data_IF_481621360657
#
_entry.id   IF_481621360657
#
_cell.length_a   1.000
_cell.length_b   1.000
_cell.length_c   1.000
_cell.angle_alpha   90.00
_cell.angle_beta   90.00
_cell.angle_gamma   90.00
#
_symmetry.space_group_name_H-M   'P 1'
#
loop_
_entity.id
_entity.type
_entity.pdbx_description
1 polymer ?
#
# COMPACT_ATOMS: atom_id res chain seq x y z
N UNK A 1 -13.13 5.49 14.24
CA UNK A 1 -12.60 3.84 14.52
C UNK A 1 -11.69 3.97 15.91
N UNK A 2 -11.50 2.43 16.14
CA UNK A 2 -10.63 2.01 17.03
C UNK A 2 -9.10 2.47 17.10
N UNK A 3 -8.59 2.42 16.36
CA UNK A 3 -7.58 3.25 16.18
C UNK A 3 -7.55 4.64 16.57
N UNK A 4 -8.35 5.84 16.52
CA UNK A 4 -8.15 6.75 16.96
C UNK A 4 -8.46 6.78 18.66
N UNK A 5 -9.24 5.95 18.87
CA UNK A 5 -9.54 5.74 20.65
C UNK A 5 -8.24 5.46 20.86
N UNK A 6 -7.34 4.26 20.25
CA UNK A 6 -6.33 4.23 21.06
C UNK A 6 -5.29 5.02 20.80
N UNK A 7 -5.21 5.81 19.85
CA UNK A 7 -3.73 6.25 18.97
C UNK A 7 -4.26 8.10 19.69
N UNK A 8 -5.38 8.52 19.37
CA UNK A 8 -5.40 9.77 19.64
C UNK A 8 -5.26 10.52 18.96
N UNK A 9 -5.05 10.18 17.45
CA UNK A 9 -4.96 10.46 16.11
C UNK A 9 -5.94 10.52 14.96
N UNK A 10 -6.47 11.41 14.25
CA UNK A 10 -6.95 11.06 13.06
C UNK A 10 -6.12 9.98 11.83
N UNK A 11 -6.48 8.79 11.81
CA UNK A 11 -5.78 8.05 10.86
C UNK A 11 -5.92 8.18 9.22
N UNK A 12 -7.05 8.90 9.13
CA UNK A 12 -7.29 9.29 7.71
C UNK A 12 -6.32 10.45 6.85
N UNK A 13 -6.70 11.24 7.68
CA UNK A 13 -6.05 12.36 8.26
C UNK A 13 -4.57 12.70 8.01
N UNK A 14 -3.91 12.08 8.60
CA UNK A 14 -2.65 12.20 9.10
C UNK A 14 -1.72 11.57 7.80
N UNK A 15 -2.47 9.80 7.58
CA UNK A 15 -2.24 9.26 6.26
C UNK A 15 -2.24 9.86 5.46
N UNK A 16 -2.73 10.77 5.07
CA UNK A 16 -3.01 11.37 3.35
C UNK A 16 -2.44 12.21 3.60
N UNK A 17 -2.43 13.70 4.64
CA UNK A 17 -1.47 14.62 4.39
C UNK A 17 -0.20 14.13 4.66
N UNK A 18 0.59 12.84 5.29
CA UNK A 18 2.17 12.33 5.65
C UNK A 18 2.42 11.93 3.77
N UNK A 19 1.54 11.07 3.37
CA UNK A 19 1.71 10.57 2.02
C UNK A 19 1.97 11.54 1.37
N UNK A 20 1.02 12.44 0.69
CA UNK A 20 1.07 13.66 -0.02
C UNK A 20 2.00 14.89 0.39
N UNK A 21 2.31 14.99 1.36
CA UNK A 21 4.22 15.68 1.66
C UNK A 21 5.35 15.17 1.56
N UNK A 22 5.35 13.64 1.37
CA UNK A 22 6.19 12.76 0.67
C UNK A 22 6.54 12.48 -0.79
N UNK A 23 4.82 12.56 -0.97
CA UNK A 23 4.80 12.03 -2.37
C UNK A 23 5.67 12.41 -3.51
N UNK A 24 6.00 13.93 -3.71
CA UNK A 24 6.82 13.95 -4.67
C UNK A 24 8.46 13.94 -4.65
N UNK A 25 9.12 13.85 -3.60
CA UNK A 25 10.12 13.21 -3.51
C UNK A 25 10.07 12.02 -3.23
N UNK A 26 9.58 10.68 -2.87
CA UNK A 26 9.35 9.01 -3.15
C UNK A 26 9.26 9.02 -4.98
N UNK A 27 8.41 10.02 -5.53
CA UNK A 27 8.23 10.31 -7.06
C UNK A 27 10.20 10.24 -7.47
N UNK A 28 10.42 10.85 -7.28
CA UNK A 28 11.98 11.05 -7.60
C UNK A 28 12.88 10.07 -7.40
N UNK A 29 13.27 9.70 -5.83
CA UNK A 29 13.82 8.44 -5.82
C UNK A 29 13.23 7.31 -6.28
N UNK A 30 12.02 7.13 -7.08
CA UNK A 30 11.81 5.87 -7.88
C UNK A 30 12.40 6.31 -9.35
N UNK A 31 12.59 7.41 -9.64
CA UNK A 31 12.82 7.75 -10.72
C UNK A 31 14.46 7.34 -10.77
N UNK A 32 15.06 7.59 -9.61
CA UNK A 32 16.49 7.59 -9.66
C UNK A 32 16.65 6.27 -9.85
N UNK A 33 15.85 5.22 -9.07
CA UNK A 33 16.56 3.85 -9.13
C UNK A 33 16.76 3.25 -11.09
N UNK A 34 17.61 2.30 -10.46
CA UNK A 34 18.27 1.27 -12.13
C UNK A 34 17.92 -0.22 -11.52
N UNK A 35 18.42 -1.03 -12.70
CA UNK A 35 18.29 -2.29 -12.83
C UNK A 35 17.10 -2.73 -13.25
N UNK A 36 16.34 -3.68 -11.83
CA UNK A 36 14.91 -5.00 -12.11
C UNK A 36 14.71 -3.79 -10.93
N UNK A 37 14.55 -2.75 -9.74
CA UNK A 37 13.51 -2.43 -9.18
C UNK A 37 13.27 -0.67 -9.82
N UNK A 38 14.50 -0.53 -10.61
CA UNK A 38 14.26 0.64 -11.57
C UNK A 38 13.05 0.49 -12.79
N UNK A 39 13.08 -0.36 -13.29
CA UNK A 39 12.31 -1.18 -14.11
C UNK A 39 10.41 -0.94 -13.48
N UNK A 40 10.63 -1.78 -12.25
CA UNK A 40 9.26 -1.99 -11.78
C UNK A 40 8.67 -0.83 -11.27
N UNK A 41 9.29 -0.07 -10.66
CA UNK A 41 8.92 1.60 -10.64
C UNK A 41 9.05 2.74 -11.70
N UNK A 42 9.53 2.15 -12.80
CA UNK A 42 9.13 2.57 -13.84
C UNK A 42 7.57 2.41 -14.72
N UNK A 43 7.79 1.25 -14.92
CA UNK A 43 6.30 0.94 -14.92
C UNK A 43 5.47 1.40 -14.00
N UNK A 44 5.32 1.51 -12.70
CA UNK A 44 4.70 1.72 -11.85
C UNK A 44 4.16 3.34 -12.21
N UNK A 45 5.16 4.30 -12.66
CA UNK A 45 5.24 5.81 -12.92
C UNK A 45 4.86 5.90 -14.04
N UNK A 46 4.98 4.93 -15.24
CA UNK A 46 4.11 5.37 -16.58
C UNK A 46 2.74 5.25 -16.96
N UNK A 47 2.15 4.13 -15.53
CA UNK A 47 0.75 3.80 -15.85
C UNK A 47 -0.28 4.58 -16.06
N UNK A 48 -0.04 5.94 -15.74
CA UNK A 48 -0.80 7.37 -15.85
C UNK A 48 -0.12 8.40 -15.83
N UNK A 49 -0.39 9.76 -16.32
CA UNK A 49 0.05 11.03 -16.95
C UNK A 49 -0.73 12.10 -16.15
N UNK A 50 -0.84 11.42 -14.53
CA UNK A 50 -2.51 12.56 -14.02
C UNK A 50 -1.61 13.61 -12.78
N UNK A 51 -2.15 14.23 -12.85
CA UNK A 51 -2.28 15.25 -11.29
C UNK A 51 -3.32 14.97 -10.40
N UNK A 52 -4.08 14.02 -10.94
CA UNK A 52 -5.24 13.31 -9.74
C UNK A 52 -4.06 12.65 -7.73
N UNK A 53 -4.58 13.47 -6.90
CA UNK A 53 -4.23 13.12 -5.95
C UNK A 53 -4.08 11.61 -5.57
N UNK A 54 -5.26 11.29 -5.88
CA UNK A 54 -5.42 9.65 -5.52
C UNK A 54 -4.72 8.76 -6.07
N UNK A 55 -4.50 9.17 -7.52
CA UNK A 55 -3.51 8.06 -7.91
C UNK A 55 -1.82 8.31 -7.92
N UNK A 56 -1.62 9.39 -7.90
CA UNK A 56 0.12 9.95 -6.85
C UNK A 56 0.10 9.07 -5.93
N UNK A 57 -0.73 9.42 -4.98
CA UNK A 57 -0.88 8.28 -3.76
C UNK A 57 -0.66 6.28 -4.20
N UNK A 58 -1.50 6.52 -4.83
CA UNK A 58 -1.62 4.68 -5.70
C UNK A 58 -0.15 4.73 -6.00
N UNK A 59 0.09 5.46 -6.66
CA UNK A 59 1.76 4.66 -7.23
C UNK A 59 2.77 5.17 -6.27
N UNK A 60 2.55 6.24 -5.61
CA UNK A 60 3.90 5.66 -3.78
C UNK A 60 3.42 4.71 -3.51
N UNK A 61 2.30 4.10 -3.07
CA UNK A 61 1.80 2.66 -2.12
C UNK A 61 2.00 1.75 -2.77
N UNK A 62 2.16 1.63 -4.44
CA UNK A 62 2.90 0.65 -5.02
C UNK A 62 4.63 0.52 -5.32
N UNK A 63 4.94 1.74 -4.98
CA UNK A 63 6.34 1.78 -5.42
C UNK A 63 6.98 1.84 -3.96
N UNK A 64 6.72 1.85 -2.65
CA UNK A 64 7.47 1.55 -1.55
C UNK A 64 7.30 0.44 -0.67
N UNK A 65 6.92 -0.67 -1.19
CA UNK A 65 7.51 -2.29 -0.79
C UNK A 65 8.53 -2.41 -1.71
N UNK A 66 8.57 -1.65 -2.86
CA UNK A 66 9.91 -2.35 -3.96
C UNK A 66 10.98 -1.65 -3.40
N UNK A 67 11.08 -0.10 -3.19
CA UNK A 67 12.36 0.51 -2.84
C UNK A 67 12.51 -0.09 -1.25
N UNK A 68 11.72 -0.32 -0.26
CA UNK A 68 11.88 -1.13 0.32
C UNK A 68 12.36 -2.42 0.92
N UNK A 69 12.24 -3.08 -0.07
CA UNK A 69 12.47 -4.51 -1.00
C UNK A 69 11.37 -5.77 0.29
N UNK A 70 10.49 -4.96 0.14
CA UNK A 70 9.33 -6.08 0.53
C UNK A 70 9.03 -6.44 -1.17
N UNK A 71 8.34 -7.64 -1.20
CA UNK A 71 7.31 -8.44 -2.42
C UNK A 71 6.06 -8.14 -1.86
N UNK A 72 5.29 -7.06 -2.77
CA UNK A 72 4.04 -6.95 -2.76
C UNK A 72 3.11 -8.18 -3.77
N UNK A 73 3.47 -8.76 -4.17
CA UNK A 73 3.12 -9.52 -5.36
C UNK A 73 1.64 -10.28 -4.57
N UNK A 74 2.08 -11.17 -3.27
CA UNK A 74 0.47 -12.03 -2.62
C UNK A 74 -0.12 -11.04 -1.96
N UNK A 75 0.51 -10.09 -1.72
CA UNK A 75 -0.34 -8.74 -0.86
C UNK A 75 -1.29 -7.73 -1.75
N UNK A 76 -0.98 -7.80 -2.76
CA UNK A 76 -1.89 -6.54 -3.71
C UNK A 76 -1.93 -8.13 -4.96
N UNK A 77 -3.42 -8.98 -4.93
CA UNK A 77 -3.65 -9.95 -5.48
C UNK A 77 -4.78 -9.39 -6.62
N UNK A 78 -4.30 -9.78 -7.79
CA UNK A 78 -5.72 -9.42 -8.99
C UNK A 78 -6.80 -10.66 -8.90
N UNK A 79 -8.22 -10.32 -8.98
CA UNK A 79 -8.86 -11.38 -8.94
C UNK A 79 -10.21 -10.64 -9.79
N UNK A 80 -10.97 -11.64 -9.82
CA UNK A 80 -12.08 -10.93 -10.96
C UNK A 80 -13.69 -11.12 -9.98
N UNK A 81 -14.84 -10.51 -10.61
CA UNK A 81 -16.33 -10.43 -9.20
C UNK A 81 -16.89 -11.68 -9.92
N UNK A 82 -16.73 -12.56 -10.80
CA UNK A 82 -16.67 -14.13 -10.78
C UNK A 82 -15.72 -14.99 -9.85
N UNK A 83 -14.95 -14.60 -9.18
CA UNK A 83 -14.09 -15.74 -8.67
C UNK A 83 -14.75 -15.57 -7.54
N UNK A 84 -14.82 -17.12 -7.07
CA UNK A 84 -15.39 -17.61 -5.66
C UNK A 84 -14.31 -17.00 -4.72
N UNK A 85 -15.09 -16.84 -3.76
CA UNK A 85 -14.22 -16.63 -2.37
C UNK A 85 -13.21 -17.22 -2.04
N UNK A 86 -13.51 -18.86 -2.19
CA UNK A 86 -12.32 -19.98 -1.79
C UNK A 86 -10.86 -19.58 -2.17
N UNK A 87 -11.30 -18.43 -3.45
CA UNK A 87 -9.92 -18.38 -4.26
C UNK A 87 -8.53 -17.56 -3.68
N UNK A 88 -8.88 -17.23 -2.00
CA UNK A 88 -8.30 -16.19 -1.36
C UNK A 88 -7.94 -16.83 -0.02
N UNK A 89 -8.27 -18.14 0.27
CA UNK A 89 -7.90 -18.57 1.60
C UNK A 89 -6.08 -18.83 2.34
N UNK A 90 -5.56 -18.71 1.20
CA UNK A 90 -4.35 -19.27 1.45
C UNK A 90 -3.45 -17.21 1.83
N UNK A 91 -4.34 -15.91 1.67
CA UNK A 91 -3.72 -15.37 2.16
C UNK A 91 -4.08 -14.54 3.48
N UNK A 92 -3.11 -14.38 4.27
CA UNK A 92 -3.20 -13.86 5.73
C UNK A 92 -3.75 -12.59 5.69
N UNK A 93 -3.11 -11.78 5.48
CA UNK A 93 -3.32 -9.85 4.80
C UNK A 93 -3.10 -9.80 3.86
N UNK A 94 -3.87 -9.12 3.00
CA UNK A 94 -3.78 -8.65 2.03
C UNK A 94 -5.06 -7.42 1.31
N UNK A 95 -4.96 -6.84 0.07
CA UNK A 95 -5.80 -6.25 -0.60
C UNK A 95 -5.77 -7.03 -2.12
N UNK A 96 -7.22 -7.28 -1.96
CA UNK A 96 -7.62 -7.63 -3.41
C UNK A 96 -8.23 -6.80 -4.55
N UNK A 97 -7.27 -7.16 -5.96
CA UNK A 97 -8.07 -5.47 -6.47
C UNK A 97 -8.92 -6.63 -7.56
N UNK A 98 -10.35 -6.37 -8.10
CA UNK A 98 -10.93 -6.74 -8.19
C UNK A 98 -11.41 -6.00 -9.25
N UNK A 99 -10.88 -7.24 -10.64
CA UNK A 99 -11.47 -6.36 -12.56
C UNK A 99 -12.70 -7.03 -12.55
N UNK A 100 -13.38 -6.18 -14.11
CA UNK A 100 -14.58 -6.90 -14.41
C UNK A 100 -14.31 -7.95 -14.87
N UNK A 101 -15.09 -8.80 -15.23
CA UNK A 101 -14.86 -9.96 -15.91
C UNK A 101 -14.90 -9.81 -17.51
N UNK A 102 -13.75 -10.75 -18.01
CA UNK A 102 -13.26 -10.45 -19.50
C UNK A 102 -12.02 -8.90 -19.14
N UNK A 103 -11.80 -8.68 -18.24
CA UNK A 103 -10.82 -7.83 -18.57
C UNK A 103 -9.46 -8.60 -18.85
N UNK A 104 -8.43 -8.44 -19.65
CA UNK A 104 -7.17 -8.72 -19.76
C UNK A 104 -6.19 -8.16 -18.97
N UNK A 105 -5.74 -9.37 -18.05
CA UNK A 105 -4.73 -9.03 -16.78
C UNK A 105 -3.49 -8.40 -18.02
N UNK A 106 -3.08 -7.42 -17.92
CA UNK A 106 -2.09 -6.53 -18.33
C UNK A 106 -1.21 -5.93 -16.96
N UNK A 107 0.09 -6.05 -16.85
CA UNK A 107 0.81 -5.81 -15.80
C UNK A 107 0.90 -4.03 -15.63
N UNK A 108 -0.22 -3.25 -16.67
CA UNK A 108 -0.29 -1.81 -16.51
C UNK A 108 -2.10 -1.77 -15.79
N UNK A 109 -2.63 -2.45 -15.95
CA UNK A 109 -4.01 -2.24 -15.87
C UNK A 109 -4.55 -2.86 -14.22
N UNK A 110 -3.44 -3.39 -13.07
CA UNK A 110 -3.58 -3.45 -11.89
C UNK A 110 -3.78 -2.03 -10.76
N UNK A 111 -4.01 -0.65 -11.41
CA UNK A 111 -4.04 0.35 -10.56
C UNK A 111 -5.28 0.87 -10.44
N UNK A 112 -6.15 0.46 -11.68
CA UNK A 112 -7.70 0.95 -11.47
C UNK A 112 -8.65 -0.46 -11.54
N UNK A 113 -8.38 -1.04 -10.58
CA UNK A 113 -9.89 -1.89 -10.26
C UNK A 113 -10.60 -1.71 -10.20
N UNK A 114 -11.97 -2.29 -10.56
CA UNK A 114 -13.44 -1.87 -10.47
C UNK A 114 -13.51 -1.93 -8.95
N UNK A 115 -13.05 -2.89 -8.13
CA UNK A 115 -12.89 -2.33 -6.88
C UNK A 115 -12.12 -3.41 -5.79
N UNK A 116 -11.98 -2.63 -4.62
CA UNK A 116 -10.71 -3.72 -3.69
C UNK A 116 -11.56 -4.37 -2.36
N UNK A 117 -11.13 -5.27 -2.39
CA UNK A 117 -11.47 -6.09 -0.70
C UNK A 117 -10.27 -5.93 -0.33
N UNK A 118 -10.18 -5.93 1.30
CA UNK A 118 -9.38 -6.31 2.18
C UNK A 118 -9.37 -7.40 2.49
N UNK A 119 -8.05 -8.66 3.31
CA UNK A 119 -8.76 -9.84 3.30
C UNK A 119 -7.54 -9.93 4.37
N UNK A 120 -8.20 -10.34 5.56
CA UNK A 120 -8.06 -10.42 6.85
C UNK A 120 -7.94 -12.44 6.96
N UNK A 121 -6.81 -12.95 7.58
CA UNK A 121 -7.04 -14.65 8.10
C UNK A 121 -7.97 -15.45 6.58
N UNK A 122 -7.72 -14.96 5.54
CA UNK A 122 -8.55 -15.97 4.40
C UNK A 122 -9.77 -15.25 3.91
N UNK A 123 -10.24 -14.52 5.28
CA UNK A 123 -11.98 -13.87 5.04
C UNK A 123 -12.17 -12.18 4.42
N UNK A 124 -13.00 -11.82 3.36
CA UNK A 124 -13.19 -10.70 3.50
C UNK A 124 -13.58 -9.86 4.28
N UNK A 125 -12.90 -8.83 4.94
CA UNK A 125 -13.70 -8.26 6.24
C UNK A 125 -14.03 -6.73 5.70
N UNK A 126 -13.60 -6.35 4.52
CA UNK A 126 -14.58 -5.31 3.80
C UNK A 126 -14.43 -5.41 1.79
N UNK A 127 -15.64 -4.90 1.61
CA UNK A 127 -15.15 -5.20 -0.03
C UNK A 127 -15.92 -3.54 -0.12
N UNK A 128 -16.14 -3.60 -1.97
CA UNK A 128 -16.13 -2.23 -2.71
C UNK A 128 -15.51 -1.14 -2.23
N UNK A 129 -14.67 -1.63 -1.97
CA UNK A 129 -13.24 0.05 -1.84
C UNK A 129 -12.78 0.52 -3.40
N UNK A 130 -13.00 2.01 -2.96
CA UNK A 130 -13.40 2.66 -4.58
C UNK A 130 -11.59 2.98 -4.71
N UNK A 131 -10.63 2.96 -4.29
CA UNK A 131 -9.58 3.06 -4.38
C UNK A 131 -7.99 2.65 -3.05
N UNK A 132 -7.19 2.06 -4.09
CA UNK A 132 -5.84 1.84 -3.01
C UNK A 132 -5.11 2.52 -1.90
N UNK A 133 -5.19 3.72 -1.66
CA UNK A 133 -5.07 4.68 -1.10
C UNK A 133 -5.99 4.35 0.44
N UNK A 134 -7.05 4.23 0.16
CA UNK A 134 -7.95 4.31 0.81
C UNK A 134 -8.01 2.43 1.89
N UNK A 135 -7.82 1.61 0.83
CA UNK A 135 -7.84 0.12 1.11
C UNK A 135 -6.82 0.23 1.90
N UNK A 136 -5.43 0.68 1.63
CA UNK A 136 -4.24 0.75 2.34
C UNK A 136 -4.61 1.24 3.59
N UNK A 137 -5.06 2.69 3.68
CA UNK A 137 -5.66 3.28 5.00
C UNK A 137 -6.49 2.36 6.00
N UNK A 138 -7.50 1.92 5.92
CA UNK A 138 -7.99 0.98 6.37
C UNK A 138 -7.62 -0.19 6.97
N UNK A 139 -6.78 -0.89 5.81
CA UNK A 139 -5.91 -2.04 6.92
C UNK A 139 -4.94 -1.83 7.56
N UNK A 140 -4.28 -0.81 7.54
CA UNK A 140 -3.14 -0.17 8.33
C UNK A 140 -3.91 -0.31 9.78
N UNK A 141 -5.14 0.64 9.85
CA UNK A 141 -5.94 0.91 10.99
C UNK A 141 -6.84 -0.25 11.47
N UNK A 142 -6.71 -1.10 11.02
CA UNK A 142 -6.99 -2.66 11.26
C UNK A 142 -6.17 -3.20 11.54
N UNK A 143 -5.35 -3.56 11.03
CA UNK A 143 -4.26 -4.45 11.50
C UNK A 143 -3.69 -3.49 13.01
N UNK A 144 -3.26 -2.68 13.24
CA UNK A 144 -2.88 -1.38 14.49
C UNK A 144 -3.77 -1.66 15.51
N UNK A 145 -4.71 -1.41 15.33
CA UNK A 145 -6.14 -1.54 16.15
C UNK A 145 -6.00 -3.12 16.99
N UNK A 146 -5.65 -3.95 16.01
CA UNK A 146 -6.26 -5.22 16.41
C UNK A 146 -5.39 -6.20 16.68
N UNK A 147 -4.06 -5.33 16.94
CA UNK A 147 -2.64 -5.62 17.00
C UNK A 147 -2.41 -7.25 16.35
N UNK A 148 -2.71 -6.86 15.06
CA UNK A 148 -2.50 -8.07 13.96
C UNK A 148 -0.90 -8.11 14.05
N UNK A 149 -0.17 -8.82 13.51
CA UNK A 149 0.84 -9.12 12.85
C UNK A 149 1.40 -8.19 11.91
N UNK A 150 1.91 -7.60 11.33
CA UNK A 150 2.17 -7.26 9.94
C UNK A 150 2.53 -8.05 9.25
N UNK A 151 1.77 -7.99 7.86
CA UNK A 151 2.14 -9.26 6.67
C UNK A 151 3.82 -9.42 6.13
N UNK A 152 4.21 -10.77 6.46
CA UNK A 152 6.05 -10.96 6.75
C UNK A 152 6.40 -10.38 4.99
N UNK A 153 5.64 -10.04 4.24
CA UNK A 153 6.02 -9.44 3.08
C UNK A 153 5.75 -8.25 2.42
N UNK A 154 5.39 -7.90 3.35
CA UNK A 154 5.19 -6.43 3.70
C UNK A 154 5.75 -5.38 5.01
N UNK A 155 6.52 -6.28 5.66
CA UNK A 155 6.57 -6.07 7.08
C UNK A 155 7.27 -4.49 7.04
N UNK A 156 8.53 -4.22 5.88
CA UNK A 156 9.31 -2.54 5.98
C UNK A 156 8.07 -1.93 5.59
N UNK A 157 7.50 -2.13 4.58
CA UNK A 157 6.15 -0.65 4.37
C UNK A 157 5.33 -0.54 5.40
N UNK A 158 4.98 -1.34 6.07
CA UNK A 158 3.86 -1.22 7.39
C UNK A 158 4.82 -0.18 8.37
N UNK A 159 5.84 -1.05 8.58
CA UNK A 159 6.62 -0.35 9.93
C UNK A 159 6.95 1.13 9.17
N UNK A 160 6.80 1.52 8.06
CA UNK A 160 7.40 2.72 7.97
C UNK A 160 6.47 3.72 7.67
N UNK A 161 4.93 2.78 7.11
CA UNK A 161 3.74 4.19 7.63
C UNK A 161 3.63 4.25 9.54
N UNK A 162 3.43 3.08 10.06
CA UNK A 162 4.06 3.28 11.33
C UNK A 162 4.65 4.37 12.34
N UNK A 163 5.79 3.98 11.68
CA UNK A 163 6.94 4.98 12.24
C UNK A 163 7.47 6.51 11.50
N UNK A 164 7.10 6.41 10.54
CA UNK A 164 7.64 7.54 9.52
C UNK A 164 6.26 8.66 9.34
N UNK A 165 5.39 7.65 8.63
CA UNK A 165 4.30 8.59 8.10
C UNK A 165 3.75 8.89 8.74
N UNK A 166 3.15 7.92 10.25
CA UNK A 166 2.17 8.32 11.34
C UNK A 166 3.12 8.83 12.38
N UNK A 167 4.17 8.41 12.55
CA UNK A 167 5.32 8.85 13.92
C UNK A 167 4.91 7.75 15.19
N UNK A 168 4.78 6.82 14.77
CA UNK A 168 4.14 5.99 16.23
C UNK A 168 4.77 4.57 16.29
N UNK A 169 4.65 4.36 18.07
CA UNK A 169 5.85 3.10 18.16
C UNK A 169 6.78 3.77 18.61
N UNK A 170 7.91 2.54 18.41
CA UNK A 170 9.33 3.13 18.63
C UNK A 170 9.63 3.54 17.94
N UNK A 171 11.23 4.75 18.23
CA UNK A 171 11.46 5.79 17.38
C UNK A 171 12.91 5.28 17.36
N UNK A 172 13.43 3.93 17.38
CA UNK A 172 14.32 3.48 16.91
C UNK A 172 14.01 2.81 15.50
N UNK A 173 14.40 3.34 14.06
CA UNK A 173 14.49 2.69 12.66
C UNK A 173 15.14 1.93 12.33
N UNK A 174 14.76 0.59 11.97
CA UNK A 174 15.46 0.03 10.98
C UNK A 174 16.47 0.52 9.96
N UNK A 175 17.81 0.39 9.53
CA UNK A 175 18.57 0.94 8.79
C UNK A 175 18.05 1.12 7.52
N UNK A 176 16.90 0.23 7.12
CA UNK A 176 16.58 0.60 5.66
C UNK A 176 15.88 1.91 5.73
N UNK A 177 15.21 1.97 7.12
CA UNK A 177 13.49 2.55 7.02
C UNK A 177 14.38 4.26 7.67
N UNK A 178 15.29 4.28 8.20
CA UNK A 178 16.35 5.12 8.41
C UNK A 178 16.87 6.02 7.26
N UNK A 179 17.22 5.40 6.36
CA UNK A 179 18.04 5.91 5.37
C UNK A 179 16.58 6.32 4.42
N UNK A 180 15.68 5.77 4.14
CA UNK A 180 14.72 6.42 3.51
C UNK A 180 13.96 7.79 3.75
N UNK A 181 13.72 7.76 5.21
CA UNK A 181 12.96 8.99 6.19
C UNK A 181 14.17 9.90 6.06
N UNK A 182 15.57 9.53 5.87
CA UNK A 182 16.69 10.66 5.71
C UNK A 182 16.68 11.08 4.08
N UNK A 183 16.44 10.43 3.04
CA UNK A 183 16.12 10.53 1.64
C UNK A 183 15.19 11.82 1.75
N UNK A 184 13.85 11.43 2.49
CA UNK A 184 12.23 12.14 2.40
C UNK A 184 12.17 13.75 3.62
N UNK A 185 13.62 13.59 3.53
CA UNK A 185 14.03 15.53 4.70
C UNK A 185 14.52 16.52 3.88
N UNK A 186 15.26 15.73 2.83
CA UNK A 186 15.78 16.55 1.94
C UNK A 186 15.19 17.26 0.81
#
# INVERSE_FOLDING_TARGET
MEFSRIVGKNLKQEFYESIDRHSPRLLEIFGSKRGNVGQLLTQISQQTRTTDPTAIRTKVLRGLPIILGDDPTNFFKAGFDSDDDDSFHDLDIGILLIERDGTVLTSSQHLSPASLKIIIEGEVVMDNIQDLPKAMCILFGLTYALHLNYPKTMKLTFQFIQQVLLSLGHTVLKPKLQTLKNQLAV
#
